data_IF_450848406069
#
_entry.id   IF_450848406069
#
_cell.length_a   1.000
_cell.length_b   1.000
_cell.length_c   1.000
_cell.angle_alpha   90.00
_cell.angle_beta   90.00
_cell.angle_gamma   90.00
#
_symmetry.space_group_name_H-M   'P 1'
#
loop_
_entity.id
_entity.type
_entity.pdbx_description
1 polymer ?
#
# COMPACT_ATOMS: atom_id res chain seq x y z
N UNK A 1 -25.32 9.51 6.23
CA UNK A 1 -23.42 9.78 5.94
C UNK A 1 -22.35 9.16 6.17
N UNK A 2 -21.81 8.43 5.54
CA UNK A 2 -20.85 8.06 5.57
C UNK A 2 -19.82 9.11 5.99
N UNK A 3 -18.55 8.35 6.67
CA UNK A 3 -17.53 9.20 7.33
C UNK A 3 -16.21 8.20 6.23
N UNK A 4 -15.54 9.01 5.78
CA UNK A 4 -14.39 8.60 5.10
C UNK A 4 -13.31 7.84 6.19
N UNK A 5 -13.50 6.31 6.16
CA UNK A 5 -12.60 5.49 6.44
C UNK A 5 -11.45 5.44 5.81
N UNK A 6 -10.39 5.33 6.96
CA UNK A 6 -8.82 4.99 6.52
C UNK A 6 -8.56 3.60 7.44
N UNK A 7 -7.99 3.01 6.57
CA UNK A 7 -7.35 1.43 7.46
C UNK A 7 -5.48 1.65 6.50
N UNK A 8 -5.78 1.44 7.91
CA UNK A 8 -3.65 1.27 7.59
C UNK A 8 -3.20 -0.13 7.96
N UNK A 9 -2.29 0.02 6.96
CA UNK A 9 -1.94 -1.74 6.46
C UNK A 9 -0.12 -1.84 6.30
N UNK A 10 0.59 -2.47 7.34
CA UNK A 10 2.02 -2.81 7.07
C UNK A 10 2.49 -3.74 6.68
N UNK A 11 3.82 -4.21 5.90
CA UNK A 11 3.79 -4.83 5.68
C UNK A 11 5.43 -4.87 5.51
N UNK A 12 6.50 -6.27 6.23
CA UNK A 12 7.73 -6.32 5.95
C UNK A 12 7.99 -6.93 4.85
N UNK A 13 9.14 -6.36 3.94
CA UNK A 13 10.42 -6.87 2.88
C UNK A 13 11.32 -7.81 3.12
N UNK A 14 12.23 -8.30 2.81
CA UNK A 14 13.49 -8.83 3.16
C UNK A 14 14.37 -7.85 1.55
N UNK A 15 13.32 -7.80 0.46
CA UNK A 15 14.06 -7.42 -0.46
C UNK A 15 13.24 -6.87 -1.92
N UNK A 16 13.27 -5.86 -3.29
CA UNK A 16 12.17 -5.85 -3.84
C UNK A 16 11.64 -6.87 -4.55
N UNK A 17 12.46 -7.74 -4.86
CA UNK A 17 11.94 -9.10 -4.89
C UNK A 17 10.97 -9.81 -4.13
N UNK A 18 11.23 -10.10 -2.79
CA UNK A 18 10.63 -10.65 -2.04
C UNK A 18 9.31 -9.34 -1.66
N UNK A 19 9.47 -8.04 -1.68
CA UNK A 19 7.70 -7.27 -1.75
C UNK A 19 7.01 -7.61 -3.16
N UNK A 20 7.23 -8.24 -4.15
CA UNK A 20 6.76 -7.81 -5.75
C UNK A 20 6.19 -9.36 -5.24
N UNK A 21 6.89 -10.30 -4.73
CA UNK A 21 6.21 -11.99 -4.18
C UNK A 21 4.89 -11.67 -3.66
N UNK A 22 5.40 -10.78 -2.51
CA UNK A 22 4.01 -10.25 -1.26
C UNK A 22 3.23 -9.50 -1.76
N UNK A 23 3.19 -8.52 -3.05
CA UNK A 23 2.08 -7.60 -2.80
C UNK A 23 1.67 -8.14 -4.30
N UNK A 24 1.77 -9.01 -5.48
CA UNK A 24 1.36 -9.37 -6.29
C UNK A 24 0.00 -10.10 -6.28
N UNK A 25 -0.04 -10.98 -5.18
CA UNK A 25 -1.12 -11.85 -4.89
C UNK A 25 -2.28 -11.17 -4.31
N UNK A 26 -1.89 -10.22 -3.41
CA UNK A 26 -2.29 -9.09 -2.36
C UNK A 26 -3.22 -8.53 -3.89
N UNK A 27 -2.47 -7.71 -4.45
CA UNK A 27 -3.39 -6.93 -5.40
C UNK A 27 -4.03 -7.72 -6.27
N UNK A 28 -3.68 -8.91 -6.42
CA UNK A 28 -5.42 -9.65 -7.79
C UNK A 28 -5.99 -9.75 -7.08
N UNK A 29 -5.90 -10.18 -5.37
CA UNK A 29 -7.15 -10.26 -4.50
C UNK A 29 -8.25 -8.44 -4.34
N UNK A 30 -7.31 -7.90 -4.25
CA UNK A 30 -7.77 -6.58 -4.14
C UNK A 30 -9.17 -6.10 -5.34
N UNK A 31 -8.35 -6.09 -6.73
CA UNK A 31 -8.89 -6.26 -8.11
C UNK A 31 -9.72 -7.23 -8.22
N UNK A 32 -9.99 -8.83 -7.81
CA UNK A 32 -10.77 -9.18 -7.60
C UNK A 32 -12.57 -8.17 -6.75
N UNK A 33 -12.74 -7.49 -6.00
CA UNK A 33 -13.03 -6.64 -5.07
C UNK A 33 -13.83 -5.58 -5.97
N UNK A 34 -13.03 -5.31 -7.14
CA UNK A 34 -13.13 -3.92 -8.06
C UNK A 34 -12.82 -2.71 -7.19
N UNK A 35 -11.95 -2.99 -6.56
CA UNK A 35 -11.14 -2.02 -5.93
C UNK A 35 -9.87 -1.37 -6.89
N UNK A 36 -9.45 0.13 -6.81
CA UNK A 36 -8.54 0.57 -7.72
C UNK A 36 -7.66 0.38 -6.84
N UNK A 37 -6.50 0.48 -7.69
CA UNK A 37 -5.11 0.17 -6.72
C UNK A 37 -3.97 1.27 -7.21
N UNK A 38 -3.57 2.49 -6.59
CA UNK A 38 -2.46 3.16 -6.81
C UNK A 38 -1.46 2.31 -5.88
N UNK A 39 -0.21 3.02 -6.78
CA UNK A 39 1.63 2.60 -5.84
C UNK A 39 2.11 4.27 -5.93
N UNK A 40 3.18 4.24 -4.83
CA UNK A 40 3.92 5.53 -4.53
C UNK A 40 5.23 4.39 -4.08
N UNK A 41 6.10 4.02 -4.66
CA UNK A 41 7.21 3.29 -4.93
C UNK A 41 8.95 4.62 -5.16
N UNK A 42 9.55 3.86 -3.77
CA UNK A 42 10.80 4.68 -3.62
C UNK A 42 12.20 4.02 -5.00
N UNK A 43 11.70 2.95 -5.79
CA UNK A 43 12.41 2.42 -6.67
C UNK A 43 11.96 1.56 -7.56
N UNK A 44 12.31 1.78 -8.86
CA UNK A 44 11.79 0.98 -10.01
C UNK A 44 11.66 -0.37 -9.47
N UNK A 45 10.60 -1.14 -9.60
CA UNK A 45 9.94 -3.02 -9.75
C UNK A 45 9.49 -3.22 -10.64
N UNK A 46 9.12 -2.70 -12.19
CA UNK A 46 9.12 -3.06 -13.67
C UNK A 46 9.56 -4.71 -13.70
N UNK A 47 10.97 -4.88 -13.63
CA UNK A 47 11.78 -5.26 -14.00
C UNK A 47 11.15 -6.68 -12.93
N UNK A 48 11.38 -6.39 -11.63
CA UNK A 48 10.89 -7.94 -10.61
C UNK A 48 9.35 -8.28 -10.72
N UNK A 49 8.40 -7.10 -11.38
CA UNK A 49 7.05 -7.50 -11.21
C UNK A 49 6.64 -8.03 -12.85
N UNK A 50 7.18 -7.77 -14.01
CA UNK A 50 7.40 -8.54 -15.04
C UNK A 50 7.72 -9.78 -14.74
N UNK A 51 8.98 -10.30 -14.28
CA UNK A 51 9.68 -11.49 -13.77
C UNK A 51 8.73 -12.16 -13.30
N UNK A 52 8.25 -11.87 -11.96
CA UNK A 52 7.02 -12.53 -11.31
C UNK A 52 5.64 -12.97 -12.11
N UNK A 53 5.28 -11.94 -12.50
CA UNK A 53 3.70 -11.96 -13.49
C UNK A 53 3.90 -13.07 -14.71
N UNK A 54 5.17 -13.28 -14.85
CA UNK A 54 5.39 -14.27 -15.91
C UNK A 54 5.40 -15.84 -15.25
N UNK A 55 5.36 -15.86 -14.01
CA UNK A 55 5.56 -17.26 -13.81
C UNK A 55 3.66 -17.45 -12.52
N UNK A 56 3.50 -16.57 -12.64
CA UNK A 56 1.65 -16.36 -11.83
C UNK A 56 0.26 -17.29 -12.71
N UNK A 57 -0.11 -18.02 -12.28
CA UNK A 57 -1.47 -18.39 -12.56
C UNK A 57 -2.05 -17.16 -12.58
N UNK A 58 -2.67 -16.89 -13.74
CA UNK A 58 -3.44 -15.56 -13.57
C UNK A 58 -4.28 -15.24 -15.20
N UNK A 59 -5.23 -14.42 -15.24
CA UNK A 59 -5.73 -14.60 -16.49
C UNK A 59 -5.10 -13.20 -17.02
N UNK A 60 -5.40 -13.17 -18.56
CA UNK A 60 -4.56 -12.15 -19.35
C UNK A 60 -5.14 -10.72 -18.98
N UNK A 61 -6.39 -10.70 -18.43
CA UNK A 61 -7.18 -9.50 -18.00
C UNK A 61 -6.30 -9.26 -16.50
N UNK A 62 -6.43 -9.69 -15.90
CA UNK A 62 -6.11 -9.66 -14.63
C UNK A 62 -4.22 -9.30 -15.05
N UNK A 63 -3.44 -10.14 -15.47
CA UNK A 63 -1.91 -9.60 -16.28
C UNK A 63 -2.50 -7.81 -16.45
N UNK A 64 -3.00 -7.68 -17.32
CA UNK A 64 -3.28 -6.42 -17.98
C UNK A 64 -3.14 -5.05 -16.69
N UNK A 65 -4.64 -5.10 -15.84
CA UNK A 65 -4.85 -4.58 -15.15
C UNK A 65 -3.57 -4.12 -13.60
N UNK A 66 -2.81 -5.30 -13.69
CA UNK A 66 -1.33 -5.44 -12.79
C UNK A 66 -0.73 -4.75 -13.98
N UNK A 67 -0.39 -4.92 -15.26
CA UNK A 67 0.66 -4.14 -15.89
C UNK A 67 0.13 -2.36 -16.22
N UNK A 68 -1.25 -2.32 -15.63
CA UNK A 68 -1.57 -0.87 -15.50
C UNK A 68 -1.06 -0.05 -14.68
N UNK A 69 -1.00 -0.91 -13.52
CA UNK A 69 -0.54 -0.19 -12.08
C UNK A 69 0.89 0.66 -12.77
N UNK A 70 1.50 1.67 -11.90
CA UNK A 70 2.70 2.09 -12.00
C UNK A 70 3.34 1.47 -11.00
N UNK A 71 4.88 1.02 -12.20
CA UNK A 71 5.56 0.21 -10.67
C UNK A 71 7.31 0.57 -11.36
N UNK A 72 6.85 2.26 -11.48
CA UNK A 72 8.53 3.08 -11.91
C UNK A 72 8.49 4.00 -10.64
N UNK A 73 9.81 4.19 -10.25
CA UNK A 73 9.82 5.18 -9.18
C UNK A 73 9.03 6.33 -9.71
N UNK A 74 8.34 6.94 -7.62
CA UNK A 74 7.41 7.90 -7.77
C UNK A 74 8.34 9.01 -7.00
N UNK A 75 7.91 9.80 -7.85
CA UNK A 75 8.97 11.39 -7.33
C UNK A 75 7.99 11.99 -6.59
N UNK A 76 8.73 12.22 -5.24
CA UNK A 76 7.79 12.82 -3.84
C UNK A 76 7.42 14.42 -4.34
N UNK A 77 6.51 14.96 -4.96
CA UNK A 77 6.07 16.47 -5.26
C UNK A 77 4.53 16.31 -4.61
N UNK A 78 4.23 16.71 -3.33
CA UNK A 78 3.16 17.23 -2.54
C UNK A 78 1.98 17.27 -3.59
N UNK A 79 2.18 18.15 -4.88
CA UNK A 79 1.09 18.49 -5.77
C UNK A 79 0.74 17.36 -6.70
N UNK A 80 1.74 16.43 -6.73
CA UNK A 80 2.12 15.59 -7.70
C UNK A 80 1.30 14.07 -7.37
N UNK A 81 1.40 13.65 -5.62
CA UNK A 81 0.75 13.17 -4.82
C UNK A 81 -0.79 13.25 -5.02
N UNK A 82 -0.94 14.57 -4.53
CA UNK A 82 -2.12 15.37 -4.24
C UNK A 82 -3.32 15.18 -5.46
N UNK A 83 -2.56 15.55 -6.78
CA UNK A 83 -3.44 15.31 -7.77
C UNK A 83 -3.74 13.80 -8.35
N UNK A 84 -2.70 12.94 -8.04
CA UNK A 84 -2.91 11.29 -8.13
C UNK A 84 -3.96 10.88 -7.76
N UNK A 85 -3.92 11.16 -6.13
CA UNK A 85 -4.91 10.24 -5.04
C UNK A 85 -6.50 10.94 -5.48
N UNK A 86 -6.71 12.31 -5.94
CA UNK A 86 -7.96 12.83 -5.96
C UNK A 86 -8.41 12.77 -7.44
N UNK A 87 -7.90 12.18 -8.39
CA UNK A 87 -7.89 11.97 -9.83
C UNK A 87 -8.75 10.60 -9.72
N UNK A 88 -7.59 9.31 -8.38
CA UNK A 88 -8.39 8.15 -8.18
C UNK A 88 -9.12 7.89 -7.57
N UNK A 89 -9.54 8.82 -6.46
CA UNK A 89 -10.70 8.99 -5.57
C UNK A 89 -11.99 9.36 -6.39
N UNK A 90 -11.89 10.16 -7.48
CA UNK A 90 -12.91 10.57 -8.58
C UNK A 90 -13.33 9.47 -9.12
N UNK A 91 -14.85 9.10 -8.74
CA UNK A 91 -15.56 8.35 -9.17
C UNK A 91 -15.41 6.99 -8.73
N UNK A 92 -14.82 6.72 -7.61
CA UNK A 92 -14.45 5.27 -6.70
C UNK A 92 -14.89 5.03 -5.47
N UNK A 93 -15.32 4.47 -5.32
CA UNK A 93 -15.75 4.18 -3.71
C UNK A 93 -14.38 4.03 -2.58
N UNK A 94 -13.66 3.34 -3.28
CA UNK A 94 -12.50 2.54 -2.30
C UNK A 94 -11.18 2.28 -3.34
N UNK A 95 -10.33 2.87 -2.55
CA UNK A 95 -9.36 3.32 -3.04
C UNK A 95 -8.10 2.54 -2.30
N UNK A 96 -6.77 1.48 -2.52
CA UNK A 96 -5.16 1.06 -2.02
C UNK A 96 -4.88 1.67 -2.45
N UNK A 97 -4.08 2.40 -1.67
CA UNK A 97 -2.73 2.81 -1.47
C UNK A 97 -1.50 1.97 -0.95
N UNK A 98 -0.69 1.94 -2.23
CA UNK A 98 0.35 1.00 -1.81
C UNK A 98 1.70 1.83 -1.80
N UNK A 99 2.60 1.75 -0.47
CA UNK A 99 3.79 2.87 -0.20
C UNK A 99 4.48 1.68 0.05
N UNK A 100 5.77 1.74 -0.78
CA UNK A 100 7.19 0.85 -0.87
C UNK A 100 8.09 1.96 -0.36
N UNK A 101 8.77 2.07 0.19
CA UNK A 101 10.42 2.41 0.66
C UNK A 101 10.87 1.94 1.72
N UNK A 102 11.89 3.30 1.90
CA UNK A 102 12.33 3.24 3.41
C UNK A 102 11.22 3.85 4.63
N UNK A 103 11.69 3.44 5.39
CA UNK A 103 10.83 4.32 6.59
C UNK A 103 10.66 5.98 6.25
N UNK A 104 11.60 6.98 6.09
CA UNK A 104 11.72 7.96 5.91
C UNK A 104 10.91 8.12 4.82
N UNK A 105 11.16 7.58 3.70
CA UNK A 105 10.54 8.01 2.49
C UNK A 105 9.07 7.48 3.04
N UNK A 106 8.58 6.63 3.18
CA UNK A 106 6.94 6.26 3.77
C UNK A 106 6.50 7.07 4.50
N UNK A 107 6.93 7.76 5.73
CA UNK A 107 6.76 8.78 6.50
C UNK A 107 6.72 9.89 6.04
N UNK A 108 7.59 10.73 4.72
CA UNK A 108 7.84 11.63 3.86
C UNK A 108 5.78 11.78 3.29
N UNK A 109 6.01 10.36 2.94
CA UNK A 109 4.69 9.72 1.14
C UNK A 109 3.39 10.27 2.64
N UNK A 110 3.61 9.34 3.72
CA UNK A 110 1.84 9.36 4.55
C UNK A 110 1.33 11.34 4.90
N UNK A 111 2.79 12.02 5.04
CA UNK A 111 2.37 13.39 5.42
C UNK A 111 1.72 13.97 4.05
N UNK A 112 1.95 13.75 3.23
CA UNK A 112 1.26 14.33 1.66
C UNK A 112 0.59 13.37 1.50
N UNK A 113 -0.11 12.25 1.83
CA UNK A 113 -1.47 11.40 1.68
C UNK A 113 -2.38 12.36 2.82
N UNK A 114 -2.14 12.71 3.99
CA UNK A 114 -3.07 12.72 4.92
C UNK A 114 -2.98 14.39 4.85
N UNK A 115 -2.06 15.06 4.65
CA UNK A 115 -2.66 16.46 3.82
C UNK A 115 -3.69 16.13 2.76
N UNK A 116 -3.31 15.46 1.39
CA UNK A 116 -4.64 15.79 0.60
C UNK A 116 -5.68 14.83 0.61
N UNK A 117 -5.89 14.00 1.77
CA UNK A 117 -6.97 13.83 2.37
C UNK A 117 -7.78 14.80 3.53
N UNK A 118 -7.28 15.29 4.03
CA UNK A 118 -7.48 16.46 4.93
C UNK A 118 -8.28 17.52 3.71
N UNK A 119 -7.28 18.16 2.96
CA UNK A 119 -7.92 19.00 2.25
C UNK A 119 -9.03 18.79 1.05
N UNK A 120 -9.58 17.60 0.81
CA UNK A 120 -10.43 16.61 -0.12
C UNK A 120 -11.41 15.68 0.44
N UNK A 121 -11.49 16.30 1.12
CA UNK A 121 -12.28 15.13 2.12
C UNK A 121 -13.32 14.57 1.66
N UNK A 122 -13.70 13.81 1.08
CA UNK A 122 -15.31 13.11 0.22
C UNK A 122 -15.57 12.08 1.00
N UNK A 123 -16.93 12.56 1.99
CA UNK A 123 -17.69 11.55 2.56
C UNK A 123 -17.66 10.24 1.48
N UNK A 124 -17.90 9.47 2.39
CA UNK A 124 -18.28 7.94 1.76
C UNK A 124 -17.24 6.96 1.48
N UNK A 125 -16.13 7.60 1.28
CA UNK A 125 -15.10 6.78 0.76
C UNK A 125 -14.43 5.51 1.81
N UNK A 126 -13.57 4.82 1.11
CA UNK A 126 -12.75 3.61 2.27
C UNK A 126 -11.69 3.82 1.36
N UNK A 127 -10.49 4.33 1.91
CA UNK A 127 -9.04 4.51 1.51
C UNK A 127 -8.15 3.47 2.16
N UNK A 128 -7.52 2.45 2.10
CA UNK A 128 -6.44 1.48 2.51
C UNK A 128 -5.06 1.87 2.24
N UNK A 129 -4.59 2.45 2.99
CA UNK A 129 -3.00 2.42 3.17
C UNK A 129 -1.86 1.93 3.58
N UNK A 130 -1.28 0.76 2.19
CA UNK A 130 -0.04 -0.08 3.00
C UNK A 130 0.66 0.48 2.62
N UNK A 131 1.63 0.28 3.78
CA UNK A 131 3.23 1.07 3.86
C UNK A 131 3.76 -0.40 4.21
N UNK A 132 4.84 -0.78 2.86
CA UNK A 132 5.52 -1.82 2.81
C UNK A 132 6.91 -1.58 3.30
N UNK A 133 7.68 -1.92 4.27
CA UNK A 133 8.78 -1.51 4.98
C UNK A 133 10.23 -2.75 4.75
N UNK A 134 10.96 -2.24 4.65
CA UNK A 134 12.33 -3.21 5.00
C UNK A 134 12.58 -3.70 6.32
N UNK A 135 12.68 -5.03 6.32
CA UNK A 135 12.94 -5.95 7.35
C UNK A 135 14.01 -5.40 8.31
N UNK A 136 14.89 -4.29 7.80
CA UNK A 136 15.78 -3.45 8.67
C UNK A 136 15.18 -2.23 9.37
N UNK A 137 13.82 -1.84 9.04
CA UNK A 137 13.12 -0.70 9.74
C UNK A 137 12.54 -1.59 10.77
N UNK A 138 12.12 -2.17 10.65
CA UNK A 138 10.99 -3.51 11.44
C UNK A 138 12.30 -3.56 12.64
N UNK A 139 13.32 -3.76 12.63
CA UNK A 139 14.12 -4.43 13.60
C UNK A 139 14.39 -2.83 14.55
N UNK A 140 14.49 -1.60 14.06
CA UNK A 140 14.87 -0.39 14.49
C UNK A 140 13.94 0.25 15.11
N UNK A 141 12.64 0.27 14.21
CA UNK A 141 11.43 1.39 14.58
C UNK A 141 10.12 0.30 14.96
N UNK A 142 9.99 -0.82 15.14
CA UNK A 142 8.85 -1.50 15.35
C UNK A 142 7.66 -1.04 16.08
N UNK A 143 8.11 -0.61 17.23
CA UNK A 143 6.83 0.14 18.21
C UNK A 143 6.12 0.63 17.26
N UNK A 144 6.75 2.26 16.83
CA UNK A 144 6.30 3.28 16.15
C UNK A 144 5.68 2.86 15.12
N UNK A 145 5.68 1.23 14.33
CA UNK A 145 5.21 1.37 12.88
C UNK A 145 4.14 0.53 13.58
N UNK A 146 3.72 -0.15 14.36
CA UNK A 146 2.94 -0.93 14.99
C UNK A 146 1.76 -0.14 15.84
N UNK A 147 2.18 0.65 16.45
CA UNK A 147 1.45 1.80 17.01
C UNK A 147 0.33 2.83 15.68
N UNK A 148 0.61 3.26 14.75
CA UNK A 148 0.36 3.27 13.63
C UNK A 148 -0.26 2.75 12.73
N UNK A 149 -0.60 1.08 12.89
CA UNK A 149 -1.23 0.87 11.93
C UNK A 149 -1.89 -0.52 12.65
N UNK A 150 -3.21 -0.62 11.87
CA UNK A 150 -4.41 -1.24 12.25
C UNK A 150 -3.89 -2.94 11.78
N UNK A 151 -3.68 -3.52 11.00
CA UNK A 151 -3.17 -4.50 10.21
C UNK A 151 -2.16 -5.05 9.35
N UNK A 152 -1.46 -6.34 10.15
CA UNK A 152 -0.37 -6.28 8.69
C UNK A 152 -0.46 -7.32 8.06
N UNK A 153 0.14 -7.16 6.49
CA UNK A 153 -0.55 -8.28 5.46
C UNK A 153 1.14 -8.52 5.41
N UNK A 154 0.79 -10.51 4.95
CA UNK A 154 1.99 -11.03 4.69
C UNK A 154 1.80 -11.88 3.69
N UNK A 155 2.71 -13.19 3.20
CA UNK A 155 2.10 -13.91 2.17
C UNK A 155 0.65 -14.80 2.30
N UNK A 156 0.25 -14.57 3.74
CA UNK A 156 -0.86 -15.49 4.03
C UNK A 156 -2.01 -14.65 4.34
N UNK A 157 -2.08 -13.07 3.87
CA UNK A 157 -3.12 -12.28 3.71
C UNK A 157 -3.17 -11.45 5.15
N UNK A 158 -4.10 -10.68 4.98
CA UNK A 158 -4.04 -9.26 6.55
C UNK A 158 -4.65 -10.65 7.58
N UNK A 159 -3.91 -9.24 8.82
CA UNK A 159 -4.30 -10.27 10.10
C UNK A 159 -4.15 -8.67 10.72
N UNK A 160 -4.97 -9.00 11.74
CA UNK A 160 -5.08 -8.01 12.72
C UNK A 160 -3.97 -7.88 13.68
N UNK A 161 -2.87 -6.60 14.02
CA UNK A 161 -1.74 -6.70 14.78
C UNK A 161 -2.17 -7.39 16.29
N UNK A 162 -3.13 -6.73 16.51
CA UNK A 162 -3.61 -7.46 18.06
C UNK A 162 -3.58 -8.75 18.04
N UNK A 163 -4.08 -9.57 17.22
CA UNK A 163 -4.18 -10.69 16.83
C UNK A 163 -2.54 -11.28 16.60
N UNK A 164 -1.66 -10.74 15.90
CA UNK A 164 -0.33 -11.81 15.80
C UNK A 164 0.63 -11.56 16.81
N UNK A 165 0.25 -10.28 17.68
CA UNK A 165 1.01 -10.17 19.20
C UNK A 165 0.14 -9.99 20.34
N UNK A 166 -0.18 -11.11 21.02
CA UNK A 166 -1.45 -10.97 21.82
C UNK A 166 -0.48 -10.81 22.88
N UNK A 167 -1.22 -10.17 23.54
CA UNK A 167 -0.74 -9.32 24.83
C UNK A 167 0.63 -8.92 24.64
N UNK A 168 0.77 -7.90 23.37
CA UNK A 168 1.81 -7.07 23.14
C UNK A 168 1.11 -5.54 23.65
N UNK A 169 1.75 -4.91 24.51
CA UNK A 169 1.20 -3.20 24.82
C UNK A 169 2.07 -2.48 24.16
N UNK A 170 1.53 -1.47 23.14
CA UNK A 170 1.99 -0.86 22.21
C UNK A 170 1.98 0.33 23.30
N UNK A 171 3.25 0.77 24.21
CA UNK A 171 3.26 2.07 25.39
C UNK A 171 3.55 2.93 24.63
#
# INVERSE_FOLDING_TARGET
>A
MGDLKIKRVCGFNISSIHFSMMILPYIKKELETKKDVITILETNLEKNINQILSKLTITDEEKEKILNINWKETDIKESAIKKHIIEEMDGNDSLDIIVYGSEQYIKCVEEMINKALDENLKKNKNIKIIDCYSIKDFKENINEILNTHDIMFNTSGEHKIEEIFEGYKFA
#
